data_IF_595493821003
#
_entry.id   IF_595493821003
#
_cell.length_a   1.000
_cell.length_b   1.000
_cell.length_c   1.000
_cell.angle_alpha   90.00
_cell.angle_beta   90.00
_cell.angle_gamma   90.00
#
_symmetry.space_group_name_H-M   'P 1'
#
loop_
_entity.id
_entity.type
_entity.pdbx_description
1 polymer ?
2 polymer ?
3 polymer ?
4 non-polymer ?
5 water ?
#
loop_
_entity_poly.entity_id
_entity_poly.type
_entity_poly.pdbx_seq_one_letter_code
_entity_poly.pdbx_strand_id
1 'polydeoxyribonucleotide' '(DA)(DA)(DT)(DT)(DG)(DT)(DG)(DA)(DG)(DC)(DG)' ?
2 'polydeoxyribonucleotide' '(DC)(DG)(DC)(DT)(DC)(DA)(DC)(DA)(DA)(DT)(DT)' ?
#
# COMPACT_ATOMS: atom_id res chain seq x y z
N UNK C 1 -2.41 -17.84 -5.80
CA UNK C 1 -2.59 -17.03 -4.57
C UNK C 1 -3.70 -15.97 -4.71
N UNK C 2 -4.26 -15.49 -3.60
CA UNK C 2 -5.32 -14.46 -3.62
C UNK C 2 -4.78 -13.17 -4.28
N UNK C 3 -5.40 -12.70 -5.36
CA UNK C 3 -4.92 -11.49 -6.06
C UNK C 3 -5.15 -10.19 -5.26
N UNK C 4 -4.34 -10.02 -4.20
CA UNK C 4 -4.35 -8.84 -3.31
C UNK C 4 -3.70 -7.70 -4.09
N UNK C 5 -4.48 -6.63 -4.25
CA UNK C 5 -4.07 -5.47 -5.07
C UNK C 5 -3.50 -4.33 -4.23
N UNK C 6 -2.92 -3.38 -4.95
CA UNK C 6 -2.64 -2.01 -4.45
C UNK C 6 -3.81 -1.39 -3.67
N UNK C 7 -5.06 -1.60 -4.14
CA UNK C 7 -6.28 -1.06 -3.48
C UNK C 7 -6.50 -1.67 -2.10
N UNK C 8 -6.54 -3.00 -2.06
CA UNK C 8 -6.70 -3.76 -0.81
C UNK C 8 -5.75 -3.29 0.30
N UNK C 9 -4.47 -3.15 -0.05
CA UNK C 9 -3.48 -2.67 0.94
C UNK C 9 -3.65 -1.19 1.33
N UNK C 10 -4.17 -0.40 0.38
CA UNK C 10 -4.45 1.04 0.55
C UNK C 10 -5.66 1.30 1.48
N UNK C 11 -6.80 0.71 1.12
CA UNK C 11 -8.00 0.70 1.99
C UNK C 11 -7.67 0.15 3.40
N UNK C 12 -6.89 -0.94 3.44
CA UNK C 12 -6.49 -1.55 4.72
C UNK C 12 -5.67 -0.63 5.66
N UNK C 13 -4.85 0.19 5.02
CA UNK C 13 -4.04 1.25 5.65
C UNK C 13 -4.75 2.59 5.97
N UNK C 14 -5.82 2.81 5.22
CA UNK C 14 -6.59 4.07 5.17
C UNK C 14 -5.95 5.15 4.27
N UNK C 15 -5.58 4.76 3.06
CA UNK C 15 -4.94 5.65 2.06
C UNK C 15 -5.40 5.36 0.62
N UNK C 16 -5.02 6.23 -0.30
CA UNK C 16 -5.32 6.05 -1.74
C UNK C 16 -4.42 5.01 -2.40
N UNK C 17 -4.91 4.37 -3.46
CA UNK C 17 -4.14 3.47 -4.33
C UNK C 17 -2.86 4.13 -4.90
N UNK C 18 -2.94 5.44 -5.15
CA UNK C 18 -1.88 6.22 -5.81
C UNK C 18 -0.77 6.63 -4.83
N UNK C 19 -1.23 6.95 -3.62
CA UNK C 19 -0.41 7.13 -2.39
C UNK C 19 0.39 5.86 -2.08
N UNK C 20 -0.25 4.69 -2.16
CA UNK C 20 0.36 3.35 -1.94
C UNK C 20 1.21 2.87 -3.12
N UNK C 21 0.81 3.20 -4.35
CA UNK C 21 1.73 3.04 -5.50
C UNK C 21 2.99 3.87 -5.28
N UNK C 22 2.87 5.12 -4.83
CA UNK C 22 3.97 6.03 -4.40
C UNK C 22 4.69 5.75 -3.06
N UNK C 23 4.40 4.56 -2.58
CA UNK C 23 5.18 3.86 -1.55
C UNK C 23 5.98 2.68 -2.19
N UNK C 24 5.54 2.24 -3.35
CA UNK C 24 6.20 1.18 -4.15
C UNK C 24 7.11 1.78 -5.24
N UNK C 25 6.51 2.57 -6.13
CA UNK C 25 7.17 3.27 -7.23
C UNK C 25 6.56 4.66 -7.48
N UNK C 26 7.30 5.50 -8.20
CA UNK C 26 6.99 6.92 -8.54
C UNK C 26 6.84 7.86 -7.32
N UNK C 27 7.62 7.52 -6.30
CA UNK C 27 7.48 8.04 -4.92
C UNK C 27 7.73 9.55 -4.74
N UNK C 28 6.61 10.23 -4.56
CA UNK C 28 6.53 11.58 -3.97
C UNK C 28 5.33 11.67 -3.03
N UNK C 29 5.51 12.55 -2.05
CA UNK C 29 4.56 13.00 -1.02
C UNK C 29 4.05 11.89 -0.07
N UNK C 30 4.96 11.40 0.76
CA UNK C 30 4.61 10.39 1.79
C UNK C 30 4.99 10.85 3.20
N UNK C 31 4.03 10.65 4.11
CA UNK C 31 4.05 11.23 5.48
C UNK C 31 4.39 10.17 6.53
N UNK C 32 4.82 10.65 7.69
CA UNK C 32 5.14 9.82 8.88
C UNK C 32 4.16 8.68 9.19
N UNK C 33 2.92 9.05 9.53
CA UNK C 33 1.80 8.15 9.91
C UNK C 33 1.22 7.35 8.73
N UNK C 34 1.26 7.95 7.54
CA UNK C 34 0.65 7.36 6.34
C UNK C 34 1.49 6.19 5.83
N UNK C 35 2.80 6.44 5.84
CA UNK C 35 3.85 5.46 5.56
C UNK C 35 3.76 4.24 6.48
N UNK C 36 3.65 4.51 7.78
CA UNK C 36 3.52 3.43 8.78
C UNK C 36 2.24 2.60 8.65
N UNK C 37 1.19 3.21 8.10
CA UNK C 37 -0.01 2.45 7.70
C UNK C 37 0.25 1.47 6.55
N UNK C 38 0.80 2.02 5.47
CA UNK C 38 1.16 1.23 4.28
C UNK C 38 2.05 0.03 4.64
N UNK C 39 2.94 0.20 5.61
CA UNK C 39 3.87 -0.87 6.01
C UNK C 39 3.13 -2.03 6.72
N UNK C 40 2.32 -1.67 7.70
CA UNK C 40 1.42 -2.61 8.40
C UNK C 40 0.39 -3.24 7.46
N UNK C 41 0.01 -2.54 6.39
CA UNK C 41 -0.90 -3.11 5.39
C UNK C 41 -0.16 -4.15 4.51
N UNK C 42 1.03 -3.80 4.02
CA UNK C 42 1.89 -4.71 3.22
C UNK C 42 2.38 -6.03 3.88
N UNK C 43 2.67 -5.93 5.18
CA UNK C 43 3.28 -7.03 5.96
C UNK C 43 2.30 -8.00 6.64
N UNK C 44 1.15 -7.49 7.08
CA UNK C 44 0.01 -8.31 7.54
C UNK C 44 -0.73 -9.04 6.40
N UNK C 45 -0.91 -8.34 5.29
CA UNK C 45 -1.48 -8.90 4.05
C UNK C 45 -0.37 -9.34 3.08
N UNK C 46 -0.67 -10.40 2.35
CA UNK C 46 0.21 -10.98 1.32
C UNK C 46 -0.01 -10.33 -0.05
N UNK C 47 0.41 -9.08 -0.09
CA UNK C 47 0.34 -8.31 -1.33
C UNK C 47 1.21 -8.96 -2.42
N UNK C 48 0.63 -8.96 -3.61
CA UNK C 48 1.28 -9.51 -4.81
C UNK C 48 1.47 -8.35 -5.79
N UNK C 49 2.73 -8.08 -6.14
CA UNK C 49 3.06 -7.17 -7.26
C UNK C 49 2.38 -7.64 -8.56
N UNK C 50 1.62 -6.71 -9.13
CA UNK C 50 0.89 -6.84 -10.40
C UNK C 50 -0.44 -7.61 -10.37
N UNK C 51 -0.90 -8.00 -9.18
CA UNK C 51 -2.22 -8.67 -9.01
C UNK C 51 -3.12 -8.04 -7.95
X LIG D 1 4.47 -2.71 -8.04
#
# INVERSE_FOLDING_TARGET
MKPVTLYDVAEYAGVSYQTVSRVVNQASHVSAKTREKVEAAMAELNYIPNR
NA NA
#
